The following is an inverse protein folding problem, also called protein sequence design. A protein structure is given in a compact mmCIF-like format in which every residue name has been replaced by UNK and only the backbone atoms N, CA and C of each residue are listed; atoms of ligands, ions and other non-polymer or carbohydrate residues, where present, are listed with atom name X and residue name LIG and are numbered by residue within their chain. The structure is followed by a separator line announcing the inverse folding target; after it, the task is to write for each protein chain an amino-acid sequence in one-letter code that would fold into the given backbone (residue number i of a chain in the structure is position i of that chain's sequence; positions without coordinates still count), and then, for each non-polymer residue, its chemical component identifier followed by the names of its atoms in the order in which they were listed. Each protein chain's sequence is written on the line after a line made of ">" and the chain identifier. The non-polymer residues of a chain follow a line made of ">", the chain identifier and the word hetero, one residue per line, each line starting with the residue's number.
data_IF_115888968432
#
_entry.id   IF_115888968432
#
_cell.length_a   1.000
_cell.length_b   1.000
_cell.length_c   1.000
_cell.angle_alpha   90.00
_cell.angle_beta   90.00
_cell.angle_gamma   90.00
#
_symmetry.space_group_name_H-M   'P 1'
#
loop_
_entity.id
_entity.type
_entity.pdbx_description
1 polymer ?
#
# COMPACT_ATOMS: atom_id res chain seq x y z
N UNK A 1 -21.06 -54.23 18.34
CA UNK A 1 -22.27 -53.81 18.77
C UNK A 1 -22.29 -51.70 18.50
N UNK A 2 -23.07 -51.48 17.53
CA UNK A 2 -23.50 -49.95 17.61
C UNK A 2 -22.90 -48.84 17.35
N UNK A 3 -22.51 -48.21 16.56
CA UNK A 3 -23.56 -47.41 15.34
C UNK A 3 -22.73 -46.44 15.12
N UNK A 4 -22.54 -46.13 14.30
CA UNK A 4 -23.31 -45.35 12.89
C UNK A 4 -23.22 -44.01 13.18
N UNK A 5 -22.88 -42.95 11.44
CA UNK A 5 -23.15 -42.58 10.72
C UNK A 5 -22.42 -41.33 9.63
N UNK A 6 -22.11 -41.92 8.02
CA UNK A 6 -22.56 -41.65 7.34
C UNK A 6 -21.74 -39.39 6.60
N UNK A 7 -21.63 -39.37 5.80
CA UNK A 7 -21.78 -39.34 4.39
C UNK A 7 -20.80 -38.43 3.59
N UNK A 8 -20.49 -39.01 2.42
CA UNK A 8 -20.73 -38.49 0.40
C UNK A 8 -21.13 -36.74 1.11
N UNK A 9 -20.52 -35.96 -0.15
CA UNK A 9 -21.07 -35.35 -0.99
C UNK A 9 -19.95 -34.42 -1.51
N UNK A 10 -19.20 -34.34 -2.90
CA UNK A 10 -19.40 -33.68 -3.72
C UNK A 10 -20.36 -32.80 -4.04
N UNK A 11 -19.62 -31.95 -5.39
CA UNK A 11 -20.82 -30.70 -5.96
C UNK A 11 -20.12 -29.67 -5.35
N UNK A 12 -20.07 -28.53 -6.37
CA UNK A 12 -19.59 -27.90 -7.38
C UNK A 12 -19.17 -26.35 -7.46
N UNK A 13 -18.10 -26.65 -9.11
CA UNK A 13 -18.81 -26.03 -10.37
C UNK A 13 -19.72 -24.68 -10.07
N UNK A 14 -19.16 -23.47 -10.88
CA UNK A 14 -18.88 -22.98 -11.54
C UNK A 14 -18.26 -21.32 -11.79
N UNK A 15 -17.72 -20.91 -13.31
CA UNK A 15 -17.73 -21.00 -14.13
C UNK A 15 -16.97 -21.56 -14.86
N UNK A 16 -16.62 -22.46 -16.04
CA UNK A 16 -17.33 -22.21 -17.25
C UNK A 16 -16.22 -22.68 -18.58
N UNK A 17 -16.05 -23.86 -19.02
CA UNK A 17 -15.47 -23.99 -20.16
C UNK A 17 -16.35 -24.30 -21.23
N UNK A 18 -16.40 -24.26 -22.13
CA UNK A 18 -16.48 -25.14 -23.45
C UNK A 18 -14.82 -25.54 -23.68
N UNK A 19 -15.25 -26.64 -24.10
CA UNK A 19 -13.96 -27.23 -24.88
C UNK A 19 -14.31 -27.11 -26.15
N UNK A 20 -12.75 -27.49 -26.99
CA UNK A 20 -13.02 -28.77 -27.57
C UNK A 20 -11.22 -29.04 -27.61
N UNK A 21 -10.78 -30.44 -28.02
CA UNK A 21 -9.44 -31.11 -28.43
C UNK A 21 -8.64 -30.06 -29.32
N UNK A 22 -7.85 -30.49 -28.86
CA UNK A 22 -6.87 -30.10 -30.51
C UNK A 22 -5.07 -29.42 -29.62
N UNK A 23 -3.97 -30.31 -29.88
CA UNK A 23 -3.04 -30.52 -30.40
C UNK A 23 -2.22 -28.36 -30.43
N UNK A 24 -1.43 -28.15 -29.83
CA UNK A 24 -0.11 -27.98 -30.25
C UNK A 24 0.89 -27.78 -28.87
N UNK A 25 2.03 -28.65 -28.91
CA UNK A 25 3.38 -28.11 -28.43
C UNK A 25 3.85 -27.10 -28.49
N UNK A 26 3.82 -25.94 -27.63
CA UNK A 26 4.65 -24.76 -27.26
C UNK A 26 4.46 -24.09 -25.85
N UNK A 27 4.75 -24.35 -25.04
CA UNK A 27 5.04 -23.72 -23.71
C UNK A 27 6.50 -23.18 -23.94
N UNK A 28 5.60 -21.54 -24.70
CA UNK A 28 6.65 -20.73 -24.59
C UNK A 28 7.24 -20.27 -23.23
N UNK A 29 8.36 -20.28 -22.83
CA UNK A 29 8.59 -19.99 -21.78
C UNK A 29 7.92 -18.58 -21.35
N UNK A 30 7.52 -18.44 -20.20
CA UNK A 30 6.80 -17.38 -19.75
C UNK A 30 8.00 -16.59 -19.70
N UNK A 31 8.37 -15.84 -20.71
CA UNK A 31 8.93 -14.18 -20.47
C UNK A 31 8.33 -13.66 -19.53
N UNK A 32 8.69 -13.49 -18.40
CA UNK A 32 8.54 -12.55 -17.48
C UNK A 32 9.06 -11.28 -18.41
N UNK A 33 7.67 -10.26 -18.83
CA UNK A 33 8.00 -9.17 -19.62
C UNK A 33 8.83 -8.15 -18.50
N UNK A 34 10.04 -8.41 -18.60
CA UNK A 34 10.51 -7.15 -17.57
C UNK A 34 10.15 -6.09 -18.19
N UNK A 35 9.74 -5.29 -17.25
CA UNK A 35 9.12 -3.85 -17.72
C UNK A 35 10.01 -3.02 -17.41
N UNK A 36 10.36 -2.88 -19.08
CA UNK A 36 11.06 -1.65 -19.97
C UNK A 36 9.88 -0.77 -19.15
N UNK A 37 10.16 0.13 -18.70
CA UNK A 37 9.59 1.81 -18.34
C UNK A 37 9.26 1.46 -16.75
N UNK A 38 10.30 1.44 -15.54
CA UNK A 38 10.22 1.66 -14.61
C UNK A 38 9.99 3.67 -14.98
N UNK A 39 8.63 3.69 -14.46
CA UNK A 39 8.83 5.43 -14.46
C UNK A 39 9.89 6.27 -13.30
N UNK A 40 9.99 7.28 -13.13
CA UNK A 40 10.49 8.50 -12.71
C UNK A 40 9.93 8.64 -11.03
N UNK A 41 9.42 8.05 -11.10
CA UNK A 41 7.70 7.69 -9.82
C UNK A 41 8.23 7.33 -8.63
N UNK A 42 9.00 6.45 -8.59
CA UNK A 42 9.79 5.97 -7.33
C UNK A 42 10.72 6.54 -6.68
N UNK A 43 10.27 6.97 -5.24
CA UNK A 43 10.84 7.94 -4.71
C UNK A 43 11.71 6.82 -3.82
N UNK A 44 13.15 7.20 -3.19
CA UNK A 44 13.68 6.27 -2.16
C UNK A 44 14.58 7.20 -0.92
N UNK A 45 13.96 7.45 0.22
CA UNK A 45 14.85 8.19 1.21
C UNK A 45 15.21 7.41 2.24
N UNK A 46 16.56 8.04 3.12
CA UNK A 46 16.68 7.01 4.50
C UNK A 46 17.11 8.29 5.31
N UNK A 47 16.22 8.32 6.84
CA UNK A 47 16.16 8.67 8.12
C UNK A 47 16.38 8.41 9.12
N UNK A 48 17.03 8.97 9.90
CA UNK A 48 17.48 7.95 11.01
C UNK A 48 16.70 8.97 12.12
N UNK A 49 16.01 8.18 13.05
CA UNK A 49 15.00 8.94 13.88
C UNK A 49 15.91 8.77 15.90
N UNK A 50 15.91 9.79 16.72
CA UNK A 50 16.79 9.43 17.63
C UNK A 50 18.04 8.93 17.58
N UNK A 51 18.58 9.22 16.10
CA UNK A 51 20.19 8.88 16.18
C UNK A 51 20.43 6.98 15.95
N UNK A 52 18.90 6.61 16.39
CA UNK A 52 19.49 5.10 16.71
C UNK A 52 18.66 4.41 15.23
N UNK A 53 17.34 4.94 15.14
CA UNK A 53 16.21 4.12 13.72
C UNK A 53 16.68 4.47 13.00
N UNK A 54 16.91 3.54 11.55
CA UNK A 54 17.19 3.61 10.78
C UNK A 54 15.60 3.12 9.95
N UNK A 55 14.96 4.25 9.18
CA UNK A 55 13.94 4.21 8.62
C UNK A 55 13.90 4.56 7.18
N UNK A 56 13.36 3.40 6.44
CA UNK A 56 13.60 4.08 5.14
C UNK A 56 12.60 4.11 4.37
N UNK A 57 12.13 5.36 3.42
CA UNK A 57 11.00 5.54 2.74
C UNK A 57 11.61 5.46 1.35
N UNK A 58 9.98 4.96 1.03
CA UNK A 58 9.77 4.44 -0.34
C UNK A 58 7.92 5.01 -1.05
N UNK A 59 8.55 5.81 -1.80
CA UNK A 59 7.16 6.63 -2.39
C UNK A 59 7.39 6.41 -3.74
N UNK A 60 5.91 6.10 -3.72
CA UNK A 60 5.45 5.71 -5.33
C UNK A 60 4.72 6.71 -6.27
N UNK A 61 4.47 7.62 -6.96
CA UNK A 61 3.58 8.49 -7.76
C UNK A 61 3.12 7.99 -8.29
N UNK A 62 1.72 7.69 -8.51
CA UNK A 62 0.97 7.40 -9.81
C UNK A 62 0.18 8.40 -9.95
N UNK A 63 0.65 9.55 -9.79
CA UNK A 63 -0.22 10.95 -10.37
C UNK A 63 -1.61 11.27 -9.96
N UNK A 64 -2.14 10.28 -9.70
CA UNK A 64 -3.62 10.49 -8.96
C UNK A 64 -3.56 10.12 -7.82
N UNK A 65 -2.68 9.00 -7.47
CA UNK A 65 -2.80 8.75 -6.15
C UNK A 65 -0.82 8.61 -5.71
N UNK A 66 -0.45 8.14 -4.61
CA UNK A 66 0.36 8.01 -3.70
C UNK A 66 0.67 6.88 -2.95
N UNK A 67 1.30 6.20 -3.34
CA UNK A 67 1.83 4.74 -2.07
C UNK A 67 2.86 4.97 -1.19
N UNK A 68 2.96 5.44 -0.44
CA UNK A 68 3.92 5.47 0.36
C UNK A 68 4.61 4.54 1.45
N UNK A 69 5.59 3.42 1.44
CA UNK A 69 5.90 3.01 2.30
C UNK A 69 7.51 3.18 3.56
N UNK A 70 7.02 3.25 4.99
CA UNK A 70 8.15 3.18 5.73
C UNK A 70 8.27 1.92 6.76
N UNK A 71 9.95 1.82 6.35
CA UNK A 71 9.75 0.11 7.10
C UNK A 71 11.12 0.53 8.00
N UNK A 72 11.41 -0.18 8.73
CA UNK A 72 12.22 -0.66 9.68
C UNK A 72 13.60 -1.59 8.92
N UNK A 73 14.61 -1.77 9.63
CA UNK A 73 15.29 -3.07 9.09
C UNK A 73 14.91 -4.55 9.18
N UNK A 74 13.48 -4.99 9.65
CA UNK A 74 13.25 -5.56 10.03
C UNK A 74 12.29 -5.66 8.65
N UNK A 75 11.78 -4.92 8.49
CA UNK A 75 11.21 -4.76 6.88
C UNK A 75 9.83 -6.44 6.98
N UNK A 76 9.64 -6.08 8.08
CA UNK A 76 8.13 -6.58 8.24
C UNK A 76 6.59 -5.38 7.38
N UNK A 77 6.11 -6.46 7.13
CA UNK A 77 4.98 -5.92 6.32
C UNK A 77 3.44 -6.20 7.73
N UNK A 78 3.46 -4.81 8.51
CA UNK A 78 2.48 -4.79 9.53
C UNK A 78 1.24 -4.20 9.71
N UNK A 79 1.26 -3.25 8.76
CA UNK A 79 0.62 -1.82 8.52
C UNK A 79 0.24 -1.43 7.36
N UNK A 80 -0.97 -1.19 6.75
CA UNK A 80 -0.97 -0.67 5.59
C UNK A 80 -2.34 -0.07 5.64
N UNK A 81 -2.37 1.37 5.72
CA UNK A 81 -3.38 2.41 5.49
C UNK A 81 -3.96 2.94 4.39
N UNK A 82 -5.43 3.11 4.05
CA UNK A 82 -5.46 4.00 2.61
C UNK A 82 -6.27 5.39 3.12
N UNK A 83 -5.88 6.56 2.46
CA UNK A 83 -6.25 7.33 2.97
C UNK A 83 -7.44 8.02 1.61
N UNK A 84 -8.53 8.51 1.39
CA UNK A 84 -9.09 9.12 -0.07
C UNK A 84 -9.94 10.47 0.57
N UNK A 85 -9.63 11.46 -0.50
CA UNK A 85 -9.89 13.03 -0.48
C UNK A 85 -12.50 12.50 -0.26
N UNK A 86 -12.35 13.32 1.07
CA UNK A 86 -13.47 13.93 1.64
C UNK A 86 -14.61 14.83 1.19
N UNK A 87 -15.61 15.31 0.62
CA UNK A 87 -16.42 16.26 0.61
C UNK A 87 -16.52 16.85 1.93
N UNK A 88 -16.88 15.88 2.63
CA UNK A 88 -17.46 16.91 4.47
C UNK A 88 -16.03 16.36 5.09
N UNK A 89 -15.89 17.92 5.58
CA UNK A 89 -14.85 17.84 7.15
C UNK A 89 -14.49 16.75 8.01
N UNK A 90 -15.75 16.82 8.27
CA UNK A 90 -16.19 16.09 9.70
C UNK A 90 -16.26 14.04 9.37
N UNK A 91 -15.89 13.55 8.19
CA UNK A 91 -16.09 12.78 7.66
C UNK A 91 -14.98 11.88 7.95
N UNK A 92 -14.55 10.76 8.65
CA UNK A 92 -13.38 9.97 8.32
C UNK A 92 -12.92 9.25 6.68
N UNK A 93 -11.86 9.28 6.52
CA UNK A 93 -10.91 9.73 5.72
C UNK A 93 -10.02 8.68 5.46
N UNK A 94 -9.92 7.55 6.42
CA UNK A 94 -8.96 6.52 6.45
C UNK A 94 -9.93 5.47 6.20
N UNK A 95 -9.27 4.56 5.80
CA UNK A 95 -9.01 2.74 6.12
C UNK A 95 -8.32 1.81 6.05
N UNK A 96 -8.79 1.34 7.46
CA UNK A 96 -7.25 0.09 7.63
C UNK A 96 -7.34 -0.96 6.61
N UNK A 97 -6.61 -1.08 5.55
CA UNK A 97 -6.49 -2.66 4.86
C UNK A 97 -5.89 -4.07 5.96
N UNK A 98 -4.88 -3.27 6.28
CA UNK A 98 -3.87 -4.45 6.82
C UNK A 98 -3.42 -3.90 8.40
N UNK A 99 -3.45 -4.98 9.32
CA UNK A 99 -2.93 -4.14 10.51
C UNK A 99 -3.85 -3.51 11.85
N UNK A 100 -3.55 -2.63 12.63
CA UNK A 100 -4.35 -1.87 13.19
C UNK A 100 -5.69 -0.54 12.99
N UNK A 101 -6.45 -0.15 12.94
CA UNK A 101 -7.48 1.12 12.69
C UNK A 101 -6.44 2.46 13.71
N UNK A 102 -6.22 2.29 14.61
CA UNK A 102 -5.20 3.30 14.83
C UNK A 102 -3.71 3.35 15.52
N UNK A 103 -3.07 3.13 14.21
CA UNK A 103 -1.77 2.71 13.79
C UNK A 103 -0.90 4.23 13.80
N UNK A 104 0.19 4.01 13.33
CA UNK A 104 0.89 5.79 13.25
C UNK A 104 0.76 5.56 11.62
N UNK A 105 0.65 4.87 10.77
CA UNK A 105 -0.10 4.99 9.34
C UNK A 105 -1.13 5.59 9.23
N UNK A 106 -2.23 5.06 9.93
CA UNK A 106 -3.49 5.54 10.08
C UNK A 106 -3.62 7.37 10.08
N UNK A 107 -2.93 7.76 11.24
CA UNK A 107 -2.76 8.98 11.40
C UNK A 107 -1.83 10.10 9.91
N UNK A 108 -0.74 9.24 9.60
CA UNK A 108 -0.32 9.90 8.83
C UNK A 108 -0.98 9.70 7.32
N UNK A 109 -1.43 8.81 6.69
CA UNK A 109 -2.53 8.58 5.89
C UNK A 109 -3.62 9.61 5.86
N UNK A 110 -4.02 9.99 7.11
CA UNK A 110 -5.56 10.81 7.25
C UNK A 110 -4.53 12.38 6.72
N UNK A 111 -3.64 12.69 7.78
CA UNK A 111 -2.88 13.56 7.60
C UNK A 111 -3.01 14.30 5.86
N UNK A 112 -1.78 13.15 5.61
CA UNK A 112 -1.51 13.31 4.00
C UNK A 112 -2.93 13.50 2.93
N UNK A 113 -3.88 12.70 3.13
CA UNK A 113 -5.30 13.17 2.51
C UNK A 113 -5.76 14.19 2.31
N UNK A 114 -6.03 14.63 3.98
CA UNK A 114 -6.49 16.52 3.91
C UNK A 114 -5.51 17.32 3.66
N UNK A 115 -4.27 17.18 3.74
CA UNK A 115 -3.60 18.45 3.16
C UNK A 115 -3.62 18.40 1.63
N UNK A 116 -3.08 16.97 0.54
CA UNK A 116 -2.70 17.55 -0.55
C UNK A 116 -4.32 16.74 -1.41
N UNK A 117 -5.66 16.56 -0.60
CA UNK A 117 -6.54 16.42 -1.35
C UNK A 117 -6.63 15.62 -2.20
N UNK A 118 -5.70 14.34 -2.52
CA UNK A 118 -5.57 13.12 -3.32
C UNK A 118 -5.27 12.18 -1.94
N UNK A 119 -5.86 10.81 -2.98
CA UNK A 119 -5.91 9.70 -2.12
C UNK A 119 -4.40 9.05 -1.50
N UNK A 120 -4.09 8.49 -0.73
CA UNK A 120 -2.19 8.18 -0.28
C UNK A 120 -2.77 6.46 -0.02
N UNK A 121 -2.00 5.35 0.11
CA UNK A 121 -1.73 4.77 0.24
C UNK A 121 -0.55 4.67 1.56
N UNK A 122 -0.60 4.43 2.75
CA UNK A 122 0.04 4.54 3.56
C UNK A 122 0.69 3.34 4.74
N UNK A 123 1.86 3.07 4.26
CA UNK A 123 2.35 1.52 5.37
C UNK A 123 3.12 1.60 6.18
N UNK A 124 2.87 1.82 7.43
CA UNK A 124 4.37 2.38 8.49
C UNK A 124 4.51 0.97 9.38
N UNK A 125 5.75 0.25 9.04
CA UNK A 125 6.15 -0.95 9.36
C UNK A 125 7.31 -0.96 10.09
N UNK A 126 7.70 -0.13 11.29
CA UNK A 126 8.00 -0.25 12.12
C UNK A 126 7.82 -0.61 13.83
N UNK A 127 8.91 -1.69 14.24
CA UNK A 127 8.16 -2.50 15.12
C UNK A 127 8.72 -1.61 16.58
N UNK A 128 9.63 -0.36 16.62
CA UNK A 128 10.23 0.42 17.76
C UNK A 128 9.33 1.68 17.79
N UNK A 129 8.81 2.64 18.30
CA UNK A 129 8.05 3.76 17.96
C UNK A 129 8.05 4.72 19.62
N UNK A 130 7.82 5.45 19.52
CA UNK A 130 7.41 6.55 20.68
C UNK A 130 6.00 7.17 20.25
N UNK A 131 5.80 8.36 21.33
CA UNK A 131 4.31 8.80 20.52
C UNK A 131 4.84 10.10 19.33
N UNK A 132 6.10 10.71 19.48
CA UNK A 132 7.18 11.59 18.63
C UNK A 132 7.26 10.74 16.94
N UNK A 133 6.94 9.69 16.89
CA UNK A 133 6.97 8.61 15.81
C UNK A 133 6.30 9.38 14.56
N UNK A 134 4.89 9.44 15.03
CA UNK A 134 4.16 9.76 14.14
C UNK A 134 4.36 11.01 13.21
N UNK A 135 4.55 11.91 14.53
CA UNK A 135 5.22 13.53 13.86
C UNK A 135 6.08 13.58 12.78
N UNK A 136 7.27 12.42 13.30
CA UNK A 136 8.58 13.09 12.55
C UNK A 136 8.23 11.74 11.19
N UNK A 137 7.32 10.91 10.82
CA UNK A 137 7.21 10.41 9.90
C UNK A 137 6.34 11.38 9.01
N UNK A 138 5.52 11.99 9.35
CA UNK A 138 4.59 13.15 8.30
C UNK A 138 5.17 14.30 8.32
N UNK A 139 6.28 14.60 9.18
CA UNK A 139 6.97 15.84 8.75
C UNK A 139 8.11 15.42 7.73
N UNK A 140 8.73 14.43 7.78
CA UNK A 140 10.07 13.68 6.43
C UNK A 140 8.87 13.44 5.35
N UNK A 141 7.76 13.01 5.20
CA UNK A 141 6.80 12.91 3.81
C UNK A 141 6.52 14.01 3.39
N UNK A 142 6.23 15.05 4.16
CA UNK A 142 6.01 16.68 3.52
C UNK A 142 6.96 17.20 3.23
N UNK A 143 8.48 16.83 3.55
CA UNK A 143 9.57 17.29 3.05
C UNK A 143 9.64 16.68 1.99
N UNK A 144 9.38 15.51 1.72
CA UNK A 144 9.79 14.40 0.81
C UNK A 144 8.73 14.99 -0.57
N UNK A 145 7.34 15.13 -0.17
CA UNK A 145 6.25 15.65 -1.28
C UNK A 145 6.23 16.55 -1.61
N UNK A 146 6.41 18.08 -0.84
CA UNK A 146 6.75 18.92 -1.63
C UNK A 146 6.82 19.25 -2.91
N UNK A 147 8.32 19.01 -3.25
CA UNK A 147 8.59 19.37 -4.67
C UNK A 147 7.91 18.59 -4.98
N UNK A 148 7.72 17.37 -5.20
CA UNK A 148 6.61 16.59 -6.63
C UNK A 148 5.52 17.56 -6.20
N UNK A 149 4.55 18.02 -5.75
CA UNK A 149 3.27 19.12 -5.86
C UNK A 149 4.08 20.83 -6.55
N UNK A 150 5.31 20.98 -6.14
CA UNK A 150 5.81 21.88 -6.96
C UNK A 150 6.01 22.75 -8.44
N UNK A 151 6.37 20.93 -8.78
CA UNK A 151 6.86 21.10 -10.62
C UNK A 151 5.23 21.12 -11.29
N UNK A 152 4.28 21.88 -11.14
CA UNK A 152 3.54 22.07 -11.70
C UNK A 152 2.60 21.11 -12.50
N UNK A 153 2.89 19.73 -12.10
CA UNK A 153 2.20 18.57 -12.45
C UNK A 153 0.51 18.64 -12.31
N UNK A 154 -0.03 19.44 -11.12
CA UNK A 154 -1.41 19.35 -10.67
C UNK A 154 -2.12 20.87 -10.55
N UNK A 155 -1.87 21.45 -11.27
CA UNK A 155 -2.60 22.76 -11.25
C UNK A 155 -3.75 22.35 -12.27
N UNK A 156 -4.61 21.10 -11.93
CA UNK A 156 -5.95 20.95 -12.87
C UNK A 156 -6.77 20.65 -11.91
N UNK A 157 -7.43 21.22 -10.63
CA UNK A 157 -8.80 21.12 -10.24
C UNK A 157 -9.66 22.02 -10.80
#
# INVERSE_FOLDING_TARGET
>A
MMQVNRRNETNNACCGMPGDAGTSRDEAPLMERRSEDMPTSIHRYERVYMSYLHLQFCVVDFEDTMFISVTDERNQLTDLQASYPVKYVDADNTACLVGEPHSHGNDVARLLGMKFKIPFYVSVNVDEGDEGLTNFIFSTCLEILKPLFSDGRRTRA
#
